data_IF_535811465983
#
_entry.id   IF_535811465983
#
_cell.length_a   1.000
_cell.length_b   1.000
_cell.length_c   1.000
_cell.angle_alpha   90.00
_cell.angle_beta   90.00
_cell.angle_gamma   90.00
#
_symmetry.space_group_name_H-M   'P 1'
#
loop_
_entity.id
_entity.type
_entity.pdbx_description
1 polymer ?
#
# COMPACT_ATOMS: atom_id res chain seq x y z
N UNK A 1 -11.08 9.31 16.51
CA UNK A 1 -10.23 10.67 15.83
C UNK A 1 -9.49 9.71 14.89
N UNK A 2 -8.21 8.51 14.88
CA UNK A 2 -7.39 8.11 13.84
C UNK A 2 -8.30 7.70 12.42
N UNK A 3 -9.48 7.68 12.24
CA UNK A 3 -10.49 7.56 11.11
C UNK A 3 -9.99 8.51 10.05
N UNK A 4 -10.62 9.52 10.64
CA UNK A 4 -10.38 11.08 10.51
C UNK A 4 -9.46 11.78 9.67
N UNK A 5 -8.55 11.47 10.41
CA UNK A 5 -6.69 11.79 9.80
C UNK A 5 -6.53 10.98 9.13
N UNK A 6 -6.72 9.54 8.88
CA UNK A 6 -6.16 8.84 7.89
C UNK A 6 -6.55 9.16 6.49
N UNK A 7 -8.56 9.19 6.71
CA UNK A 7 -9.00 9.78 5.10
C UNK A 7 -9.23 11.51 4.88
N UNK A 8 -8.58 12.13 5.32
CA UNK A 8 -7.86 13.73 5.66
C UNK A 8 -6.39 13.37 4.49
N UNK A 9 -5.60 12.51 5.31
CA UNK A 9 -4.57 12.28 4.51
C UNK A 9 -5.22 11.80 3.25
N UNK A 10 -5.39 10.62 2.91
CA UNK A 10 -5.93 9.71 1.12
C UNK A 10 -6.29 10.72 0.63
N UNK A 11 -7.23 12.11 0.93
CA UNK A 11 -7.72 13.29 0.35
C UNK A 11 -6.31 13.73 -0.71
N UNK A 12 -5.83 14.35 0.89
CA UNK A 12 -4.19 15.26 0.58
C UNK A 12 -3.51 14.41 -0.36
N UNK A 13 -3.19 13.30 -0.30
CA UNK A 13 -2.18 12.13 -1.58
C UNK A 13 -3.23 12.01 -2.58
N UNK A 14 -4.67 12.10 -2.34
CA UNK A 14 -5.07 11.82 -4.19
C UNK A 14 -4.84 13.28 -4.77
N UNK A 15 -5.02 13.81 -4.14
CA UNK A 15 -5.38 15.85 -4.56
C UNK A 15 -3.64 15.84 -5.22
N UNK A 16 -2.67 15.43 -4.42
CA UNK A 16 -1.46 15.75 -5.10
C UNK A 16 -1.14 14.77 -6.19
N UNK A 17 -1.01 13.27 -6.61
CA UNK A 17 -0.86 12.73 -7.65
C UNK A 17 -2.01 13.58 -8.82
N UNK A 18 -3.01 13.51 -8.56
CA UNK A 18 -3.69 14.48 -9.47
C UNK A 18 -3.53 15.91 -10.06
N UNK A 19 -2.75 16.36 -8.95
CA UNK A 19 -2.06 17.34 -9.70
C UNK A 19 -0.68 17.26 -10.59
N UNK A 20 -0.09 16.44 -10.33
CA UNK A 20 1.15 15.79 -11.05
C UNK A 20 0.32 15.72 -12.23
N UNK A 21 -0.47 14.53 -12.52
CA UNK A 21 -1.19 14.14 -13.56
C UNK A 21 -1.57 15.16 -14.59
N UNK A 22 -2.45 16.15 -13.44
CA UNK A 22 -2.23 17.39 -14.97
C UNK A 22 -1.30 18.31 -15.35
N UNK A 23 -0.40 18.57 -14.83
CA UNK A 23 0.96 18.68 -14.79
C UNK A 23 1.26 18.29 -16.82
N UNK A 24 1.20 16.55 -16.76
CA UNK A 24 1.73 16.14 -17.78
C UNK A 24 0.98 15.70 -18.78
N UNK A 25 -0.71 16.11 -18.26
CA UNK A 25 -1.64 15.65 -19.52
C UNK A 25 -2.58 16.91 -19.63
N UNK A 26 -2.46 17.40 -20.89
CA UNK A 26 -3.42 18.50 -20.79
C UNK A 26 -5.14 18.77 -20.76
N UNK A 27 -5.26 16.84 -21.51
CA UNK A 27 -6.85 16.31 -21.56
C UNK A 27 -7.40 15.82 -19.98
N UNK A 28 -6.07 16.31 -18.94
CA UNK A 28 -6.73 15.47 -17.48
C UNK A 28 -8.23 15.78 -17.05
N UNK A 29 -8.21 14.97 -16.20
CA UNK A 29 -9.96 14.89 -15.66
C UNK A 29 -9.49 14.60 -14.21
N UNK A 30 -9.83 15.21 -12.77
CA UNK A 30 -9.45 14.46 -11.66
C UNK A 30 -10.13 12.91 -11.22
N UNK A 31 -9.38 12.08 -10.99
CA UNK A 31 -9.24 10.64 -10.87
C UNK A 31 -9.53 10.58 -8.92
N UNK A 32 -10.87 9.80 -8.68
CA UNK A 32 -10.59 9.19 -7.41
C UNK A 32 -9.91 8.44 -6.95
N UNK A 33 -9.79 8.03 -5.75
CA UNK A 33 -8.96 7.39 -4.92
C UNK A 33 -8.74 5.65 -6.12
N UNK A 34 -9.92 5.13 -5.65
CA UNK A 34 -10.42 3.95 -6.52
C UNK A 34 -9.85 4.24 -7.92
N UNK A 35 -9.83 5.07 -8.71
CA UNK A 35 -9.85 4.87 -10.13
C UNK A 35 -7.95 5.20 -10.26
N UNK A 36 -7.37 6.33 -9.77
CA UNK A 36 -5.90 6.01 -9.32
C UNK A 36 -5.15 4.36 -8.28
N UNK A 37 -5.78 4.20 -7.90
CA UNK A 37 -5.14 2.65 -7.41
C UNK A 37 -5.66 1.93 -8.68
N UNK A 38 -6.63 1.72 -9.25
CA UNK A 38 -6.77 0.87 -10.81
C UNK A 38 -5.71 1.09 -12.12
N UNK A 39 -5.48 2.45 -12.26
CA UNK A 39 -4.92 2.92 -13.40
C UNK A 39 -3.47 2.55 -13.61
N UNK A 40 -2.98 2.68 -11.93
CA UNK A 40 -1.56 2.78 -12.04
C UNK A 40 -0.78 1.61 -12.01
N UNK A 41 0.75 1.63 -12.78
CA UNK A 41 1.50 0.57 -13.34
C UNK A 41 1.39 -0.86 -12.43
N UNK A 42 1.32 -0.79 -11.29
CA UNK A 42 1.22 -1.95 -10.39
C UNK A 42 0.43 -2.89 -10.88
N UNK A 43 -1.08 -1.76 -11.35
CA UNK A 43 -2.25 -2.51 -11.82
C UNK A 43 -2.33 -2.90 -13.11
N UNK A 44 -1.70 -2.75 -13.90
CA UNK A 44 -1.80 -2.78 -15.46
C UNK A 44 -1.48 -4.65 -15.55
N UNK A 45 -2.77 -5.12 -15.92
CA UNK A 45 -2.50 -6.87 -16.09
C UNK A 45 -1.52 -7.08 -17.42
N UNK A 46 -0.94 -5.99 -18.22
CA UNK A 46 0.23 -6.45 -19.07
C UNK A 46 1.55 -6.25 -18.51
N UNK A 47 1.68 -5.89 -17.37
CA UNK A 47 2.53 -5.66 -16.35
C UNK A 47 3.17 -7.31 -15.92
N UNK A 48 4.60 -7.54 -16.62
CA UNK A 48 5.27 -8.68 -15.61
C UNK A 48 4.94 -9.13 -14.77
N UNK A 49 5.30 -7.98 -13.71
CA UNK A 49 5.50 -8.52 -12.10
C UNK A 49 3.62 -8.65 -11.56
N UNK A 50 2.59 -8.31 -11.82
CA UNK A 50 1.45 -8.21 -11.90
C UNK A 50 0.77 -9.33 -11.85
N UNK A 51 1.31 -10.67 -12.89
CA UNK A 51 0.79 -12.27 -13.04
C UNK A 51 1.81 -13.21 -11.40
N UNK A 52 2.74 -12.37 -11.45
CA UNK A 52 3.69 -13.04 -10.33
C UNK A 52 3.14 -12.61 -8.63
N UNK A 53 2.86 -11.30 -8.88
CA UNK A 53 2.10 -10.96 -7.22
C UNK A 53 0.28 -11.43 -7.43
N UNK A 54 -0.11 -11.53 -8.31
CA UNK A 54 -1.64 -12.49 -8.57
C UNK A 54 -1.26 -13.64 -8.03
N UNK A 55 -0.84 -14.22 -8.14
CA UNK A 55 -0.25 -15.80 -8.15
C UNK A 55 -0.13 -15.77 -6.42
N UNK A 56 0.99 -14.99 -6.08
CA UNK A 56 1.30 -15.12 -4.79
C UNK A 56 0.34 -14.60 -3.53
N UNK A 57 -0.55 -13.47 -4.65
CA UNK A 57 -1.90 -13.19 -3.81
C UNK A 57 -3.00 -14.30 -3.34
N UNK A 58 -3.32 -14.87 -4.37
CA UNK A 58 -3.84 -16.31 -4.63
C UNK A 58 -3.28 -17.45 -3.69
N UNK A 59 -2.05 -17.30 -3.42
CA UNK A 59 -1.56 -18.38 -2.64
C UNK A 59 -1.34 -17.73 -1.08
N UNK A 60 -1.89 -16.57 -0.82
CA UNK A 60 -2.68 -16.23 -0.05
C UNK A 60 -3.76 -17.02 0.51
N UNK A 61 -3.69 -18.26 1.08
CA UNK A 61 -4.86 -18.96 1.15
C UNK A 61 -6.16 -18.72 2.07
N UNK A 62 -5.91 -17.84 3.32
CA UNK A 62 -6.98 -17.27 4.13
C UNK A 62 -6.83 -15.87 4.25
N UNK A 63 -8.08 -15.45 4.88
CA UNK A 63 -8.39 -14.06 4.99
C UNK A 63 -7.39 -13.44 5.97
N UNK A 64 -6.75 -14.10 7.35
CA UNK A 64 -5.80 -13.82 7.96
C UNK A 64 -4.59 -13.53 7.41
N UNK A 65 -4.08 -14.31 6.88
CA UNK A 65 -2.76 -14.35 5.51
C UNK A 65 -2.70 -13.08 5.12
N UNK A 66 -4.35 -12.39 4.41
CA UNK A 66 -4.06 -11.50 3.83
C UNK A 66 -4.19 -10.15 4.86
N UNK A 67 -4.39 -10.36 5.60
CA UNK A 67 -4.40 -9.21 6.75
C UNK A 67 -2.95 -8.95 7.65
N UNK A 68 -2.60 -10.75 7.89
CA UNK A 68 -0.68 -10.43 7.87
C UNK A 68 -0.01 -9.80 6.90
N UNK A 69 -0.36 -10.15 5.91
CA UNK A 69 0.43 -9.60 4.69
C UNK A 69 0.30 -8.47 4.67
N UNK A 70 -0.79 -7.93 5.09
CA UNK A 70 -1.21 -6.63 5.09
C UNK A 70 -0.37 -5.35 6.09
N UNK A 71 -0.32 -6.12 7.39
CA UNK A 71 0.50 -5.25 8.83
C UNK A 71 1.98 -5.53 8.31
N UNK A 72 2.47 -6.80 7.74
CA UNK A 72 4.04 -6.50 7.83
C UNK A 72 4.23 -5.58 6.39
N UNK A 73 3.30 -5.33 5.27
CA UNK A 73 3.69 -4.51 4.56
C UNK A 73 4.19 -3.11 4.93
N UNK A 74 2.82 -2.48 5.70
CA UNK A 74 2.68 -1.19 6.52
C UNK A 74 3.73 -1.03 7.68
N UNK A 75 3.87 -2.53 8.38
CA UNK A 75 5.29 -2.56 8.90
C UNK A 75 6.73 -2.02 8.22
N UNK A 76 6.98 -2.80 7.29
CA UNK A 76 7.59 -2.78 6.56
C UNK A 76 8.10 -1.33 5.47
N UNK A 77 7.23 -0.77 5.30
CA UNK A 77 7.18 0.52 4.64
C UNK A 77 7.81 2.00 6.11
N UNK A 78 7.23 1.39 6.99
CA UNK A 78 6.75 2.25 8.43
C UNK A 78 8.97 2.34 8.48
N UNK A 79 9.51 1.14 8.84
CA UNK A 79 10.78 0.63 8.39
C UNK A 79 11.69 1.10 7.53
N UNK A 80 10.82 1.56 6.65
CA UNK A 80 11.77 1.88 5.69
C UNK A 80 12.20 3.55 5.02
N UNK A 81 10.70 3.92 5.30
CA UNK A 81 10.46 5.41 4.99
C UNK A 81 10.63 6.42 6.47
N UNK A 82 11.18 5.75 7.59
CA UNK A 82 11.79 6.14 8.36
C UNK A 82 13.39 6.82 8.27
N UNK A 83 13.91 5.97 7.55
CA UNK A 83 15.16 6.92 6.78
C UNK A 83 14.96 7.45 5.44
N UNK A 84 14.26 7.35 5.12
CA UNK A 84 13.75 8.08 3.25
C UNK A 84 12.77 9.20 3.92
N UNK A 85 13.24 10.82 4.05
CA UNK A 85 12.29 11.44 4.39
C UNK A 85 10.61 11.94 4.34
N UNK A 86 10.03 11.07 4.45
CA UNK A 86 8.70 11.29 4.42
C UNK A 86 8.12 11.61 5.63
N UNK A 87 7.87 13.17 5.65
CA UNK A 87 7.43 13.96 6.77
C UNK A 87 6.01 13.36 7.42
N UNK A 88 5.02 12.74 6.07
CA UNK A 88 3.83 11.55 6.53
C UNK A 88 3.73 10.52 7.47
N UNK A 89 4.64 9.76 7.27
CA UNK A 89 4.91 8.76 8.45
C UNK A 89 4.89 9.31 9.73
N UNK A 90 6.01 10.27 9.93
CA UNK A 90 6.31 10.62 11.40
C UNK A 90 5.32 11.00 11.85
N UNK A 91 4.27 12.03 11.32
CA UNK A 91 2.99 12.56 12.15
C UNK A 91 1.56 11.91 12.43
N UNK A 92 1.21 10.64 12.55
CA UNK A 92 0.27 9.48 12.48
C UNK A 92 0.91 8.47 13.60
N UNK A 93 -0.30 8.22 14.41
CA UNK A 93 0.72 6.94 15.52
C UNK A 93 0.08 5.57 14.47
N UNK A 94 0.33 4.97 13.55
CA UNK A 94 0.35 4.18 13.21
C UNK A 94 -0.94 3.11 13.44
N UNK A 95 -1.81 2.25 13.18
CA UNK A 95 -2.90 1.47 13.68
C UNK A 95 -1.73 -0.27 13.96
N UNK A 96 -1.02 -0.03 13.19
CA UNK A 96 0.44 -1.47 13.69
C UNK A 96 0.60 -1.37 15.46
N UNK A 97 0.29 -0.19 15.81
CA UNK A 97 0.89 -0.38 17.28
C UNK A 97 -0.44 -0.94 17.95
N UNK A 98 -1.68 -1.44 17.33
CA UNK A 98 -2.37 -2.10 17.94
C UNK A 98 -2.36 -3.77 18.28
N UNK A 99 -1.70 -4.07 17.27
CA UNK A 99 -0.98 -5.45 17.08
C UNK A 99 -0.24 -5.95 18.15
N UNK A 100 -0.21 -7.27 18.07
CA UNK A 100 0.54 -7.65 19.82
C UNK A 100 1.98 -7.98 19.01
N UNK A 101 2.78 -8.30 19.41
CA UNK A 101 4.16 -8.59 19.13
C UNK A 101 4.38 -10.26 18.35
N UNK A 102 3.10 -11.12 18.75
CA UNK A 102 3.04 -12.14 18.04
C UNK A 102 2.39 -12.33 16.46
N UNK A 103 1.39 -11.18 16.36
CA UNK A 103 0.46 -10.82 14.84
C UNK A 103 1.85 -10.21 14.39
N UNK A 104 2.81 -9.13 14.62
CA UNK A 104 3.89 -8.76 13.95
C UNK A 104 4.65 -9.55 13.56
N UNK A 105 5.00 -11.06 14.45
CA UNK A 105 6.21 -11.81 14.08
C UNK A 105 5.31 -12.63 12.73
N UNK A 106 3.78 -13.05 12.91
CA UNK A 106 3.42 -13.67 11.19
C UNK A 106 3.10 -12.97 10.38
N UNK A 107 3.26 -11.37 10.46
CA UNK A 107 2.90 -10.78 9.26
C UNK A 107 3.96 -10.80 8.49
N UNK A 108 5.48 -10.59 9.34
CA UNK A 108 6.45 -9.90 9.04
C UNK A 108 7.13 -11.74 8.13
N UNK A 109 6.38 -12.87 8.93
CA UNK A 109 7.11 -13.85 8.19
C UNK A 109 6.57 -14.55 6.96
N UNK A 110 4.84 -13.60 6.61
CA UNK A 110 4.20 -14.13 5.55
C UNK A 110 4.86 -12.97 4.54
N UNK A 111 5.45 -11.93 4.79
CA UNK A 111 5.96 -10.99 3.80
C UNK A 111 7.43 -11.60 3.35
N UNK A 112 8.48 -12.56 4.25
CA UNK A 112 9.19 -12.74 4.02
C UNK A 112 9.19 -14.11 2.79
N UNK A 113 7.75 -14.79 3.55
CA UNK A 113 7.87 -15.53 2.41
C UNK A 113 7.30 -15.12 1.06
N UNK A 114 7.11 -14.34 0.73
CA UNK A 114 6.47 -13.70 -0.33
C UNK A 114 7.49 -12.91 -1.33
N UNK A 115 8.24 -13.18 -0.65
CA UNK A 115 9.94 -11.96 -1.08
C UNK A 115 10.71 -13.11 -1.46
N UNK A 116 11.52 -12.81 -2.66
CA UNK A 116 12.85 -13.40 -2.68
C UNK A 116 14.27 -13.42 -2.47
N UNK A 117 13.84 -11.27 -2.14
CA UNK A 117 14.99 -10.85 -1.54
C UNK A 117 14.68 -10.52 0.14
N UNK A 118 15.52 -10.78 0.86
CA UNK A 118 15.59 -9.97 2.32
C UNK A 118 15.15 -8.80 2.44
N UNK A 119 14.26 -8.36 3.52
CA UNK A 119 13.71 -7.62 3.87
C UNK A 119 13.68 -6.30 3.64
N UNK A 120 14.76 -5.85 4.00
CA UNK A 120 15.63 -4.43 3.16
C UNK A 120 15.55 -3.91 1.74
N UNK A 121 15.29 -4.66 1.03
CA UNK A 121 15.34 -4.18 -0.40
C UNK A 121 13.90 -4.20 -1.10
N UNK A 122 13.30 -3.02 -1.58
CA UNK A 122 12.35 -2.68 -2.52
C UNK A 122 12.09 -3.61 -3.01
N UNK A 123 11.04 -3.88 -3.11
CA UNK A 123 10.51 -5.35 -3.76
C UNK A 123 8.94 -4.79 -4.68
N UNK A 124 9.32 -4.22 -5.70
CA UNK A 124 7.88 -3.59 -6.65
C UNK A 124 6.82 -5.39 -6.66
N UNK A 125 7.39 -5.93 -6.46
CA UNK A 125 6.17 -7.48 -6.31
C UNK A 125 5.25 -7.35 -4.99
N UNK A 126 6.12 -6.97 -3.96
CA UNK A 126 5.47 -7.08 -2.83
C UNK A 126 4.34 -5.80 -2.65
N UNK A 127 5.05 -4.54 -3.01
CA UNK A 127 3.73 -3.03 -3.26
C UNK A 127 2.98 -3.87 -4.46
N UNK A 128 3.08 -4.56 -5.47
CA UNK A 128 2.04 -4.77 -6.21
C UNK A 128 1.42 -5.99 -5.85
N UNK A 129 1.30 -6.55 -5.03
CA UNK A 129 0.83 -7.68 -4.28
C UNK A 129 -0.31 -6.70 -3.19
N UNK A 130 0.26 -6.29 -2.26
CA UNK A 130 -0.47 -5.05 -1.61
C UNK A 130 -1.55 -4.32 -2.12
N UNK A 131 -1.18 -3.48 -3.34
CA UNK A 131 -2.20 -3.00 -4.71
C UNK A 131 -3.46 -3.72 -4.47
N UNK A 132 -3.14 -5.77 -4.68
CA UNK A 132 -3.97 -6.50 -5.51
C UNK A 132 -5.02 -6.87 -3.73
N UNK A 133 -4.50 -6.89 -2.75
CA UNK A 133 -5.32 -6.84 -2.01
C UNK A 133 -6.11 -5.69 -1.46
N UNK A 134 -5.86 -4.48 -1.48
CA UNK A 134 -6.74 -3.51 -1.14
C UNK A 134 -7.65 -3.00 -2.39
N UNK A 135 -7.43 -3.12 -3.23
CA UNK A 135 -8.39 -3.57 -4.38
C UNK A 135 -9.63 -4.55 -4.70
N UNK A 136 -9.11 -5.96 -4.47
CA UNK A 136 -9.91 -6.83 -4.72
C UNK A 136 -10.21 -7.82 -3.60
N UNK A 137 -9.53 -7.48 -2.52
CA UNK A 137 -9.55 -8.45 -0.88
C UNK A 137 -10.04 -6.90 0.17
N UNK A 138 -10.95 -6.02 -0.33
CA UNK A 138 -11.24 -4.88 0.63
C UNK A 138 -12.09 -4.96 1.46
N UNK A 139 -13.19 -6.63 1.33
CA UNK A 139 -14.02 -6.70 1.95
C UNK A 139 -13.62 -7.78 2.78
N UNK A 140 -12.36 -8.39 3.11
CA UNK A 140 -11.93 -9.00 4.18
C UNK A 140 -11.58 -8.87 5.33
N UNK A 141 -11.26 -7.11 5.33
CA UNK A 141 -10.87 -6.02 6.49
C UNK A 141 -11.83 -6.11 7.06
N UNK A 142 -12.28 -6.74 8.14
CA UNK A 142 -13.67 -6.46 9.27
C UNK A 142 -13.19 -6.36 10.65
N UNK A 143 -13.46 -5.28 11.20
CA UNK A 143 -13.80 -4.70 12.32
C UNK A 143 -12.77 -3.86 12.64
N UNK A 144 -11.69 -4.25 13.62
CA UNK A 144 -10.44 -3.81 13.34
C UNK A 144 -9.26 -3.52 12.30
N UNK A 145 -9.48 -4.39 11.22
CA UNK A 145 -8.84 -4.80 10.41
C UNK A 145 -9.16 -2.84 8.91
N UNK A 146 -10.10 -2.75 9.41
CA UNK A 146 -10.61 -1.48 8.41
C UNK A 146 -9.76 -0.67 8.35
N UNK A 147 -9.03 0.22 9.57
CA UNK A 147 -8.03 0.91 9.79
C UNK A 147 -7.10 1.08 9.00
N UNK A 148 -6.60 -0.39 9.02
CA UNK A 148 -5.39 -1.67 8.31
C UNK A 148 -5.69 -1.19 7.25
N UNK A 149 -6.30 -1.38 6.16
CA UNK A 149 -6.90 -1.14 4.74
C UNK A 149 -6.41 0.07 4.68
N UNK A 150 -7.30 1.42 5.31
CA UNK A 150 -7.05 2.47 5.17
C UNK A 150 -5.28 3.23 5.13
N UNK A 151 -4.64 2.38 6.10
CA UNK A 151 -3.34 2.62 5.94
C UNK A 151 -2.55 2.31 4.84
N UNK A 152 -3.05 1.02 3.97
CA UNK A 152 -2.58 -0.04 3.38
C UNK A 152 -2.96 0.94 1.81
N UNK A 153 -3.85 1.55 1.32
CA UNK A 153 -4.54 2.19 0.64
C UNK A 153 -3.21 4.05 0.49
N UNK A 154 -3.06 4.36 1.78
CA UNK A 154 -2.15 5.71 1.99
C UNK A 154 -1.03 5.04 1.43
N UNK A 155 -0.50 4.08 1.45
CA UNK A 155 1.21 3.38 1.35
C UNK A 155 0.88 3.86 -0.23
N UNK A 156 0.03 2.96 -0.81
CA UNK A 156 -0.03 2.45 -2.39
C UNK A 156 -0.30 3.69 -2.89
N UNK A 157 -0.45 4.80 -2.24
CA UNK A 157 -0.80 6.24 -3.23
C UNK A 157 0.35 6.95 -3.16
N UNK A 158 0.77 7.19 -1.98
CA UNK A 158 2.35 7.19 -1.44
C UNK A 158 3.47 7.11 -2.60
N UNK A 159 3.41 5.93 -2.70
CA UNK A 159 4.21 4.80 -3.47
C UNK A 159 4.09 4.94 -5.16
N UNK A 160 3.04 5.51 -5.42
CA UNK A 160 2.23 6.12 -6.51
C UNK A 160 2.68 7.92 -6.58
N UNK A 161 2.56 8.00 -5.86
CA UNK A 161 3.46 9.88 -5.68
C UNK A 161 4.62 9.73 -6.09
N UNK A 162 5.77 8.62 -5.34
CA UNK A 162 7.13 8.67 -5.54
C UNK A 162 7.49 8.61 -7.09
N UNK A 163 6.56 7.70 -7.57
CA UNK A 163 7.20 7.04 -8.95
C UNK A 163 7.40 8.45 -10.01
N UNK A 164 6.46 9.61 -9.56
CA UNK A 164 6.38 10.69 -9.96
C UNK A 164 7.32 11.49 -10.35
N UNK A 165 7.61 11.92 -9.07
CA UNK A 165 9.17 12.43 -8.32
C UNK A 165 10.67 11.72 -8.92
N UNK A 166 10.48 10.32 -8.89
CA UNK A 166 11.36 10.09 -9.35
C UNK A 166 11.72 10.15 -11.61
N UNK A 167 10.42 10.39 -11.77
CA UNK A 167 10.60 10.83 -13.31
C UNK A 167 10.86 12.43 -13.79
N UNK A 168 10.97 13.34 -12.91
CA UNK A 168 11.00 14.62 -12.70
C UNK A 168 12.43 15.61 -12.94
#
# INVERSE_FOLDING_TARGET
MQNKQSEQILKSVTSSINEEVKQLNYTYRPMSRDLLLKQFKPFDYSHPLHNEAFSQVIALSSQNQLVDFTLGMINKAYTEHSAADTSFFKRYKSVVHDYSTTEHTYARTIVEGCSVKALKQSNPTLFTMLALIVNHYSAQFKGKHKTLLLEANIICLANILATFNTIS
#
